data_IF_119997421703
#
_entry.id   IF_119997421703
#
_cell.length_a   1.000
_cell.length_b   1.000
_cell.length_c   1.000
_cell.angle_alpha   90.00
_cell.angle_beta   90.00
_cell.angle_gamma   90.00
#
_symmetry.space_group_name_H-M   'P 1'
#
loop_
_entity.id
_entity.type
_entity.pdbx_description
1 polymer ?
#
# COMPACT_ATOMS: atom_id res chain seq x y z
N UNK A 1 23.99 23.88 7.94
CA UNK A 1 23.18 22.33 7.58
C UNK A 1 22.19 22.47 6.67
N UNK A 2 21.68 23.26 6.23
CA UNK A 2 20.06 23.91 5.39
C UNK A 2 20.18 23.02 3.85
N UNK A 3 21.96 22.56 3.53
CA UNK A 3 22.10 22.58 2.20
C UNK A 3 21.47 20.84 1.57
N UNK A 4 21.41 20.08 2.56
CA UNK A 4 20.92 18.77 2.03
C UNK A 4 19.98 18.17 2.24
N UNK A 5 19.01 19.35 3.33
CA UNK A 5 17.72 19.09 3.73
C UNK A 5 16.38 19.83 2.85
N UNK A 6 15.21 18.93 2.54
CA UNK A 6 14.73 19.62 1.83
C UNK A 6 13.15 20.49 2.58
N UNK A 7 12.95 22.20 2.21
CA UNK A 7 12.60 23.17 3.17
C UNK A 7 13.06 23.20 4.31
N UNK A 8 14.19 22.41 4.92
CA UNK A 8 14.91 22.85 6.55
C UNK A 8 14.48 21.56 7.21
N UNK A 9 13.26 20.57 6.33
CA UNK A 9 13.05 19.89 7.71
C UNK A 9 14.33 18.46 7.54
N UNK A 10 14.80 18.20 8.83
CA UNK A 10 15.98 17.49 9.09
C UNK A 10 15.29 15.51 8.64
N UNK A 11 14.68 14.97 8.57
CA UNK A 11 14.15 14.29 8.55
C UNK A 11 14.23 14.00 6.51
N UNK A 12 13.66 15.06 5.71
CA UNK A 12 13.80 14.79 4.52
C UNK A 12 15.44 15.03 3.83
N UNK A 13 15.78 14.18 2.60
CA UNK A 13 16.79 14.78 1.54
C UNK A 13 16.33 15.23 1.02
N UNK A 14 17.00 16.40 0.50
CA UNK A 14 16.94 17.68 -0.52
C UNK A 14 17.39 16.87 -2.12
N UNK A 15 16.35 16.93 -2.91
CA UNK A 15 16.60 16.26 -4.37
C UNK A 15 18.52 17.12 -4.84
N UNK A 16 19.15 16.29 -5.76
CA UNK A 16 19.75 16.88 -6.53
C UNK A 16 21.53 17.32 -5.64
N UNK A 17 21.31 16.87 -4.66
CA UNK A 17 22.63 16.35 -3.48
C UNK A 17 23.41 15.33 -3.48
N UNK A 18 24.82 15.39 -4.05
CA UNK A 18 25.90 14.76 -4.46
C UNK A 18 25.65 13.74 -2.73
N UNK A 19 26.25 12.16 -3.04
CA UNK A 19 25.98 11.56 -1.93
C UNK A 19 27.41 10.64 -2.19
N UNK A 20 28.40 10.83 -0.68
CA UNK A 20 29.19 9.90 -0.96
C UNK A 20 28.50 8.56 -0.39
N UNK A 21 28.99 7.24 -1.39
CA UNK A 21 28.44 5.46 -0.88
C UNK A 21 29.81 4.99 -0.25
N UNK A 22 29.62 4.17 0.44
CA UNK A 22 30.09 3.37 1.17
C UNK A 22 29.74 2.04 0.16
N UNK A 23 31.27 1.35 0.44
CA UNK A 23 31.27 -0.26 -0.39
C UNK A 23 29.97 -1.25 0.05
N UNK A 24 29.95 -0.58 1.39
CA UNK A 24 28.52 -1.87 2.33
C UNK A 24 27.26 -0.90 2.36
N UNK A 25 27.17 0.38 1.83
CA UNK A 25 26.22 1.44 1.48
C UNK A 25 25.49 0.71 0.20
N UNK A 26 26.53 0.40 -0.68
CA UNK A 26 26.21 -0.23 -2.14
C UNK A 26 25.79 -1.35 -2.25
N UNK A 27 26.44 -2.29 -1.74
CA UNK A 27 25.78 -3.61 -1.32
C UNK A 27 24.56 -4.04 -0.76
N UNK A 28 24.29 -3.10 0.38
CA UNK A 28 22.99 -3.08 1.06
C UNK A 28 22.02 -2.37 0.10
N UNK A 29 22.24 -1.54 -0.48
CA UNK A 29 20.98 -0.88 -1.08
C UNK A 29 20.62 -2.16 -2.71
N UNK A 30 21.90 -2.52 -2.90
CA UNK A 30 21.06 -3.48 -4.35
C UNK A 30 20.36 -5.16 -3.19
N UNK A 31 20.62 -5.31 -2.53
CA UNK A 31 20.25 -6.30 -1.70
C UNK A 31 18.65 -6.19 -1.13
N UNK A 32 18.42 -4.12 -0.48
CA UNK A 32 17.40 -3.68 -0.58
C UNK A 32 16.27 -3.86 -1.91
N UNK A 33 16.59 -3.23 -3.19
CA UNK A 33 16.49 -3.08 -4.28
C UNK A 33 15.90 -4.53 -4.79
N UNK A 34 16.22 -5.60 -4.66
CA UNK A 34 16.21 -7.02 -4.94
C UNK A 34 15.01 -7.93 -3.78
N UNK A 35 15.06 -7.20 -2.85
CA UNK A 35 14.13 -7.76 -1.98
C UNK A 35 13.15 -7.00 -0.81
N UNK A 36 12.08 -6.69 -1.37
CA UNK A 36 11.02 -6.01 -0.74
C UNK A 36 10.83 -6.53 0.29
N UNK A 37 10.64 -7.80 0.91
CA UNK A 37 10.85 -8.11 2.45
C UNK A 37 11.68 -7.97 3.43
N UNK A 38 13.04 -8.24 2.69
CA UNK A 38 14.40 -7.90 3.67
C UNK A 38 14.32 -6.14 3.39
N UNK A 39 13.82 -4.89 2.21
CA UNK A 39 13.48 -3.45 2.87
C UNK A 39 13.16 -3.50 4.07
N UNK A 40 11.92 -3.98 3.66
CA UNK A 40 10.35 -3.78 5.02
C UNK A 40 10.84 -4.31 5.97
N UNK A 41 11.55 -5.50 6.25
CA UNK A 41 12.01 -5.55 7.64
C UNK A 41 12.89 -4.95 8.45
N UNK A 42 14.07 -4.79 7.66
CA UNK A 42 14.95 -4.11 8.25
C UNK A 42 14.97 -2.39 8.40
N UNK A 43 14.20 -1.80 7.25
CA UNK A 43 14.19 -0.13 7.15
C UNK A 43 12.66 0.17 7.84
N UNK A 44 11.89 -0.40 7.70
CA UNK A 44 10.17 0.59 8.00
C UNK A 44 10.31 0.05 9.05
N UNK A 45 9.93 1.51 9.31
CA UNK A 45 9.28 1.46 10.80
C UNK A 45 7.40 2.16 10.94
N UNK A 46 6.82 1.92 11.48
CA UNK A 46 5.23 1.83 11.71
C UNK A 46 5.01 2.39 13.43
N UNK A 47 3.92 2.91 12.91
CA UNK A 47 3.59 3.38 14.55
C UNK A 47 2.37 2.24 15.19
N UNK A 48 2.86 1.84 16.63
CA UNK A 48 2.24 1.32 17.36
C UNK A 48 1.49 1.78 18.45
N UNK A 49 -0.26 1.82 18.25
CA UNK A 49 -0.86 2.35 19.84
C UNK A 49 -0.15 2.09 20.74
N UNK A 50 0.62 0.94 20.63
CA UNK A 50 0.63 0.73 22.60
C UNK A 50 2.59 1.14 22.44
N UNK A 51 3.20 1.30 21.69
CA UNK A 51 4.77 1.26 21.66
C UNK A 51 5.17 2.39 20.85
N UNK A 52 4.51 3.30 20.24
CA UNK A 52 4.76 4.34 19.45
C UNK A 52 5.31 3.79 17.85
N UNK A 53 6.67 4.26 17.40
CA UNK A 53 7.37 4.18 16.67
C UNK A 53 8.61 2.95 16.55
N UNK A 54 7.97 2.08 16.13
CA UNK A 54 8.41 0.35 16.25
C UNK A 54 9.11 -0.53 14.61
N UNK A 55 9.85 -1.05 14.52
CA UNK A 55 10.25 -1.94 13.72
C UNK A 55 9.30 -2.33 12.66
N UNK A 56 8.80 -2.25 11.50
CA UNK A 56 7.73 -3.47 10.89
C UNK A 56 8.20 -4.60 11.42
N UNK A 57 7.71 -5.80 11.91
CA UNK A 57 7.84 -7.23 11.69
C UNK A 57 6.58 -7.87 11.08
N UNK A 58 6.60 -7.94 10.08
CA UNK A 58 5.66 -8.87 8.86
C UNK A 58 5.22 -10.15 9.39
N UNK A 59 3.68 -10.35 9.95
CA UNK A 59 3.48 -11.80 10.04
C UNK A 59 3.56 -12.35 8.68
N UNK A 60 3.09 -13.74 8.60
CA UNK A 60 3.13 -14.86 7.68
C UNK A 60 2.12 -14.20 6.69
N UNK A 61 1.14 -14.15 6.52
CA UNK A 61 0.19 -13.69 5.53
C UNK A 61 0.25 -12.33 5.03
N UNK A 62 1.45 -11.58 5.44
CA UNK A 62 1.68 -9.94 4.86
C UNK A 62 3.03 -9.96 4.09
N UNK A 63 3.67 -10.74 4.59
CA UNK A 63 4.91 -11.54 3.47
C UNK A 63 4.59 -12.21 2.63
N UNK A 64 3.39 -13.31 2.38
CA UNK A 64 2.66 -13.69 1.06
C UNK A 64 2.32 -12.46 0.24
N UNK A 65 1.45 -11.40 1.15
CA UNK A 65 0.86 -10.39 0.15
C UNK A 65 1.76 -9.93 -0.59
N UNK A 66 3.27 -8.98 -0.14
CA UNK A 66 4.29 -8.98 -0.13
C UNK A 66 4.64 -9.28 -1.70
N UNK A 67 4.69 -10.32 -1.66
CA UNK A 67 5.59 -11.34 -2.70
C UNK A 67 4.51 -11.51 -3.81
N UNK A 68 3.23 -11.84 -3.54
CA UNK A 68 2.33 -11.66 -4.36
C UNK A 68 2.31 -10.43 -5.19
N UNK A 69 2.34 -9.40 -4.31
CA UNK A 69 1.96 -7.93 -5.09
C UNK A 69 3.63 -7.93 -6.04
N UNK A 70 4.72 -8.25 -5.82
CA UNK A 70 5.57 -7.99 -6.61
C UNK A 70 6.06 -9.12 -7.37
N UNK A 71 5.53 -10.07 -7.83
CA UNK A 71 5.58 -11.18 -8.27
C UNK A 71 4.35 -11.11 -9.82
N UNK A 72 2.72 -10.32 -8.99
CA UNK A 72 2.44 -10.53 -10.21
C UNK A 72 1.58 -8.97 -10.78
N UNK A 73 0.52 -8.72 -12.01
CA UNK A 73 0.08 -7.59 -12.23
C UNK A 73 -1.25 -6.94 -11.65
N UNK A 74 -2.02 -8.16 -11.14
CA UNK A 74 -3.19 -8.34 -10.93
C UNK A 74 -3.40 -9.22 -9.29
N UNK A 75 -3.66 -8.24 -7.86
CA UNK A 75 -3.88 -8.98 -6.77
C UNK A 75 -5.34 -8.14 -6.35
N UNK A 76 -6.06 -9.29 -5.55
CA UNK A 76 -7.20 -8.92 -5.01
C UNK A 76 -6.92 -9.86 -3.81
N UNK A 77 -7.50 -8.80 -2.52
CA UNK A 77 -6.74 -9.21 -1.27
C UNK A 77 -8.28 -8.93 0.08
N UNK A 78 -8.80 -10.08 0.30
CA UNK A 78 -10.02 -10.23 1.22
C UNK A 78 -9.29 -10.49 3.01
N UNK A 79 -9.58 -9.23 3.34
CA UNK A 79 -8.52 -9.53 4.98
C UNK A 79 -9.96 -8.99 6.10
N UNK A 80 -9.43 -9.72 6.99
CA UNK A 80 -10.49 -8.64 8.25
C UNK A 80 -10.01 -7.30 8.41
N UNK A 81 -10.85 -6.69 9.30
CA UNK A 81 -10.43 -5.14 9.88
C UNK A 81 -9.09 -5.13 10.63
N UNK A 82 -8.51 -4.13 10.63
CA UNK A 82 -7.16 -4.14 11.36
C UNK A 82 -6.18 -5.07 11.21
N UNK A 83 -5.91 -6.00 10.48
CA UNK A 83 -5.00 -7.37 9.70
C UNK A 83 -3.63 -6.30 9.42
N UNK A 84 -3.84 -5.27 9.24
CA UNK A 84 -2.44 -4.18 9.16
C UNK A 84 -2.40 -3.97 7.28
N UNK A 85 -3.12 -4.99 6.74
CA UNK A 85 -3.33 -4.46 5.52
C UNK A 85 -3.08 -3.40 4.62
N UNK A 86 -3.65 -2.10 5.15
CA UNK A 86 -3.13 -0.74 4.37
C UNK A 86 -1.67 -0.52 4.41
N UNK A 87 -1.17 -0.70 5.93
CA UNK A 87 0.85 -0.52 6.41
C UNK A 87 1.46 -1.72 5.64
N UNK A 88 0.88 -2.77 5.51
CA UNK A 88 1.84 -3.88 4.26
C UNK A 88 1.70 -3.49 3.03
N UNK A 89 0.64 -2.47 2.31
CA UNK A 89 0.73 -2.09 1.41
C UNK A 89 1.50 -0.73 1.09
N UNK A 90 1.32 0.22 2.08
CA UNK A 90 2.11 1.01 2.01
C UNK A 90 3.54 1.10 1.98
N UNK A 91 4.51 0.04 2.84
CA UNK A 91 4.92 -0.41 2.57
C UNK A 91 6.26 -1.22 1.62
N UNK A 92 5.47 -1.75 1.02
CA UNK A 92 5.67 -1.94 -0.42
C UNK A 92 5.69 -0.79 -1.38
N UNK A 93 4.74 0.20 -1.78
CA UNK A 93 5.04 1.09 -2.10
C UNK A 93 5.85 1.85 -1.98
N UNK A 94 6.57 1.91 -1.25
CA UNK A 94 7.29 2.58 -0.53
C UNK A 94 8.68 2.43 -1.11
N UNK A 95 8.89 0.91 -0.75
CA UNK A 95 9.82 0.33 -1.49
C UNK A 95 9.86 0.44 -2.84
N UNK A 96 8.82 0.13 -3.96
CA UNK A 96 8.49 0.31 -5.45
C UNK A 96 9.27 1.29 -5.84
N UNK A 97 8.15 2.80 -5.26
CA UNK A 97 9.03 4.05 -5.70
C UNK A 97 10.33 4.57 -5.28
N UNK A 98 11.34 3.71 -4.57
CA UNK A 98 12.54 4.28 -3.96
C UNK A 98 13.57 3.39 -4.85
N UNK A 99 13.40 2.28 -5.20
CA UNK A 99 14.15 1.45 -6.25
C UNK A 99 13.42 1.20 -7.36
N UNK A 100 12.60 1.60 -7.81
CA UNK A 100 11.93 1.92 -9.60
C UNK A 100 12.16 3.22 -10.10
N UNK A 101 12.95 3.90 -11.13
CA UNK A 101 12.05 4.93 -11.39
C UNK A 101 11.45 5.24 -12.51
N UNK A 102 11.27 6.57 -12.38
CA UNK A 102 9.93 6.91 -13.20
C UNK A 102 8.58 6.73 -13.36
N UNK A 103 8.18 5.87 -12.11
CA UNK A 103 7.16 5.10 -11.62
C UNK A 103 6.23 5.91 -11.10
N UNK A 104 4.76 5.97 -11.31
CA UNK A 104 3.82 6.65 -11.38
C UNK A 104 2.51 5.57 -10.02
N UNK A 105 2.69 6.35 -9.36
CA UNK A 105 1.50 5.14 -8.15
C UNK A 105 0.22 6.10 -7.70
N UNK A 106 -0.80 5.52 -8.00
CA UNK A 106 -1.97 5.99 -7.35
C UNK A 106 -2.62 5.41 -6.15
N UNK A 107 -2.67 6.02 -4.84
CA UNK A 107 -3.33 5.38 -4.20
C UNK A 107 -4.50 5.63 -3.47
N UNK A 108 -5.74 5.01 -4.11
CA UNK A 108 -7.52 5.33 -3.77
C UNK A 108 -7.90 4.51 -2.81
N UNK A 109 -8.52 5.34 -2.46
CA UNK A 109 -9.64 4.85 -1.20
C UNK A 109 -11.22 5.34 -1.41
N UNK A 110 -12.35 4.82 -0.79
CA UNK A 110 -13.49 5.07 -1.26
C UNK A 110 -13.73 6.39 -0.25
N UNK A 111 -12.23 7.85 0.24
CA UNK A 111 -12.92 8.68 0.30
C UNK A 111 -11.15 9.46 0.39
N UNK A 112 -11.14 10.75 0.00
CA UNK A 112 -9.93 11.33 -0.43
C UNK A 112 -8.42 11.61 0.95
N UNK A 113 -9.83 11.51 2.10
CA UNK A 113 -9.23 11.92 3.55
C UNK A 113 -8.58 10.69 3.93
N UNK A 114 -8.98 9.58 3.42
CA UNK A 114 -8.78 7.89 4.26
C UNK A 114 -7.02 7.77 3.21
N UNK A 115 -7.37 8.08 1.64
CA UNK A 115 -5.94 8.19 0.85
C UNK A 115 -4.74 9.06 1.27
N UNK A 116 -5.28 10.01 1.85
CA UNK A 116 -4.06 11.00 2.03
C UNK A 116 -3.56 10.58 3.74
N UNK A 117 -4.42 9.87 4.35
CA UNK A 117 -3.67 9.25 5.29
C UNK A 117 -2.62 8.06 5.08
N UNK A 118 -3.18 7.59 4.47
CA UNK A 118 -2.30 6.41 3.87
C UNK A 118 -1.25 6.88 3.18
N UNK A 119 -1.09 7.79 2.26
CA UNK A 119 0.27 8.69 2.00
C UNK A 119 1.00 9.31 3.24
N UNK A 120 0.66 10.04 4.08
CA UNK A 120 1.05 10.14 5.05
C UNK A 120 1.25 9.41 5.86
N UNK A 121 1.05 7.77 6.12
CA UNK A 121 1.90 6.80 6.72
C UNK A 121 3.00 6.27 5.85
N UNK A 122 3.04 6.34 4.76
CA UNK A 122 4.18 6.17 3.79
C UNK A 122 5.45 7.12 3.61
N UNK A 123 4.62 8.51 3.71
CA UNK A 123 5.44 9.78 4.13
C UNK A 123 6.31 9.66 5.67
N UNK A 124 5.97 9.07 6.93
CA UNK A 124 6.45 8.63 7.61
C UNK A 124 7.10 7.66 7.85
N UNK A 125 7.38 6.76 7.29
CA UNK A 125 7.88 5.25 7.07
C UNK A 125 9.13 5.94 6.32
N UNK A 126 9.18 6.66 5.00
CA UNK A 126 9.90 7.67 4.37
C UNK A 126 10.57 8.38 5.36
N UNK A 127 10.48 8.75 6.30
CA UNK A 127 10.77 10.36 7.16
C UNK A 127 12.39 9.73 8.18
N UNK A 128 11.47 8.20 8.40
CA UNK A 128 12.40 7.15 9.19
C UNK A 128 13.85 6.26 8.33
N UNK A 129 13.48 6.36 7.30
CA UNK A 129 14.88 5.72 6.80
C UNK A 129 16.08 6.55 6.96
N UNK A 130 16.87 5.61 6.75
CA UNK A 130 18.57 6.38 6.49
C UNK A 130 18.88 7.37 5.48
N UNK A 131 19.22 8.39 6.04
CA UNK A 131 19.60 9.39 4.44
C UNK A 131 20.17 8.71 3.49
N UNK A 132 21.23 8.02 3.32
CA UNK A 132 21.72 6.98 2.28
C UNK A 132 20.85 6.47 1.52
N UNK A 133 19.52 5.94 2.24
CA UNK A 133 19.21 5.22 1.29
C UNK A 133 17.65 5.89 0.46
N UNK A 134 17.22 6.91 1.27
CA UNK A 134 16.01 7.88 0.97
C UNK A 134 16.35 8.70 -0.75
N UNK A 135 16.03 8.68 -1.45
CA UNK A 135 15.68 9.47 -2.52
C UNK A 135 15.70 10.60 -2.34
N UNK A 136 15.84 11.80 -3.30
CA UNK A 136 15.64 13.52 -2.22
C UNK A 136 14.35 13.77 -3.01
N UNK A 137 13.74 14.40 -2.13
CA UNK A 137 12.75 14.98 -2.39
C UNK A 137 12.09 15.98 -3.37
N UNK A 138 11.64 16.25 -4.66
CA UNK A 138 11.24 17.12 -5.41
C UNK A 138 9.69 17.99 -4.87
N UNK A 139 8.94 16.65 -4.41
CA UNK A 139 7.65 17.96 -4.19
C UNK A 139 7.33 16.66 -2.49
N UNK A 140 6.66 17.57 -1.82
CA UNK A 140 5.71 16.95 -0.58
C UNK A 140 4.76 17.66 0.06
N UNK A 141 3.77 16.65 -0.43
CA UNK A 141 2.47 17.46 0.26
C UNK A 141 1.26 16.41 0.54
N UNK A 142 0.39 16.86 1.46
CA UNK A 142 -0.51 15.76 1.61
C UNK A 142 -1.35 14.88 0.87
N UNK A 143 -1.33 15.41 -0.68
CA UNK A 143 -1.72 14.61 -1.51
C UNK A 143 -1.44 14.13 -2.33
N UNK A 144 0.35 14.67 -2.55
CA UNK A 144 1.26 13.80 -3.58
C UNK A 144 2.62 13.83 -3.06
N UNK A 145 3.46 12.84 -3.47
CA UNK A 145 5.35 12.83 -3.49
C UNK A 145 5.79 12.86 -4.63
N UNK A 146 6.94 13.80 -4.76
CA UNK A 146 7.48 13.07 -6.20
C UNK A 146 8.95 12.88 -5.24
N UNK A 147 9.89 12.48 -5.99
CA UNK A 147 11.33 12.25 -5.66
C UNK A 147 12.33 12.08 -6.92
N UNK A 148 13.34 12.85 -6.68
CA UNK A 148 14.39 13.07 -7.31
C UNK A 148 14.72 11.65 -8.70
N UNK A 149 14.58 10.30 -7.84
CA UNK A 149 14.32 9.53 -9.15
C UNK A 149 12.96 9.58 -10.74
N UNK A 150 12.36 10.56 -10.55
CA UNK A 150 11.01 10.77 -11.05
C UNK A 150 9.60 9.94 -10.90
N UNK A 151 10.56 9.12 -9.26
CA UNK A 151 9.12 8.24 -9.24
C UNK A 151 7.81 9.14 -8.35
N UNK A 152 6.42 9.19 -8.55
CA UNK A 152 5.29 10.17 -8.34
C UNK A 152 4.41 9.09 -7.56
N UNK A 153 3.90 9.91 -6.39
CA UNK A 153 2.83 9.77 -6.28
C UNK A 153 1.70 10.19 -5.57
N UNK A 154 0.42 9.78 -5.79
CA UNK A 154 -0.50 10.69 -5.75
C UNK A 154 -1.80 9.47 -4.90
N UNK A 155 -2.45 10.73 -4.02
CA UNK A 155 -3.27 9.86 -3.05
C UNK A 155 -4.76 10.59 -3.23
N UNK A 156 -5.77 9.87 -3.84
CA UNK A 156 -7.29 10.24 -4.31
C UNK A 156 -8.31 9.81 -4.00
N UNK A 157 -9.56 10.35 -3.72
CA UNK A 157 -10.92 9.04 -3.80
C UNK A 157 -11.00 8.59 -4.87
N UNK A 158 -11.13 7.05 -4.97
CA UNK A 158 -11.60 6.30 -5.84
C UNK A 158 -12.57 7.31 -6.86
N UNK A 159 -12.75 7.29 -8.08
CA UNK A 159 -13.57 8.30 -9.10
C UNK A 159 -13.18 7.83 -10.51
N UNK A 160 -14.32 8.43 -11.63
CA UNK A 160 -13.98 7.91 -13.04
C UNK A 160 -13.03 8.81 -13.34
N UNK A 161 -12.90 9.62 -12.62
CA UNK A 161 -11.58 10.64 -13.10
C UNK A 161 -10.28 10.42 -12.36
N UNK A 162 -10.34 10.30 -11.15
CA UNK A 162 -9.02 9.68 -10.06
C UNK A 162 -7.34 9.44 -10.78
N UNK A 163 -7.57 8.59 -12.32
CA UNK A 163 -6.47 8.02 -13.00
C UNK A 163 -6.74 8.27 -14.15
N UNK A 164 -7.70 9.19 -15.00
CA UNK A 164 -7.90 9.44 -16.33
C UNK A 164 -7.20 10.46 -17.04
N UNK A 165 -6.36 9.88 -17.88
CA UNK A 165 -4.92 10.68 -18.64
C UNK A 165 -4.05 10.54 -18.26
N UNK A 166 -3.85 9.59 -16.88
CA UNK A 166 -2.42 9.57 -16.37
C UNK A 166 -2.19 8.09 -17.06
N UNK A 167 -0.45 8.06 -16.70
CA UNK A 167 0.18 6.37 -17.05
C UNK A 167 0.34 5.98 -15.28
N UNK A 168 -0.12 5.01 -15.30
CA UNK A 168 0.23 4.50 -13.89
C UNK A 168 0.99 3.10 -13.72
N UNK A 169 2.09 3.03 -13.24
CA UNK A 169 2.86 1.68 -12.67
C UNK A 169 2.16 0.89 -11.59
N UNK A 170 1.52 1.75 -10.65
CA UNK A 170 0.48 1.05 -9.40
C UNK A 170 -0.76 1.71 -9.30
N UNK A 171 -1.80 1.03 -9.69
CA UNK A 171 -2.89 1.76 -8.68
C UNK A 171 -3.54 0.80 -7.53
N UNK A 172 -3.08 1.29 -6.63
CA UNK A 172 -3.76 0.43 -5.33
C UNK A 172 -4.96 1.22 -5.15
N UNK A 173 -5.86 0.12 -4.56
CA UNK A 173 -7.55 0.32 -3.92
C UNK A 173 -7.90 0.14 -2.74
N UNK A 174 -7.85 1.06 -1.87
CA UNK A 174 -8.39 0.51 -0.28
C UNK A 174 -9.71 0.45 0.12
N UNK A 175 -9.80 -0.37 0.57
CA UNK A 175 -11.61 -0.47 0.98
C UNK A 175 -12.35 -0.28 -0.10
N UNK A 176 -12.18 -1.18 -1.02
CA UNK A 176 -12.90 -1.13 -2.56
C UNK A 176 -14.28 -1.57 -2.32
N UNK A 177 -14.20 -2.47 -1.74
CA UNK A 177 -15.82 -2.73 -0.91
C UNK A 177 -16.68 -2.08 -0.58
N UNK A 178 -16.10 -0.71 -0.14
CA UNK A 178 -16.79 0.36 0.21
C UNK A 178 -16.88 1.73 -0.56
N UNK A 179 -16.55 1.33 -1.82
CA UNK A 179 -16.78 2.14 -2.45
C UNK A 179 -18.16 1.86 -3.51
N UNK A 180 -18.94 3.29 -3.45
CA UNK A 180 -20.26 2.78 -4.39
C UNK A 180 -20.17 1.93 -5.71
N UNK A 181 -21.33 1.28 -6.14
CA UNK A 181 -21.45 0.19 -6.98
C UNK A 181 -21.06 1.05 -8.51
N UNK A 182 -21.81 2.33 -8.79
CA UNK A 182 -21.95 3.27 -9.84
C UNK A 182 -20.85 3.80 -10.05
N UNK A 183 -20.29 4.42 -8.90
CA UNK A 183 -18.72 4.89 -8.89
C UNK A 183 -17.41 3.19 -9.52
N UNK A 184 -17.70 3.05 -8.65
CA UNK A 184 -16.37 1.60 -8.97
C UNK A 184 -16.86 1.07 -10.52
N UNK A 185 -18.00 0.85 -11.44
CA UNK A 185 -18.11 0.42 -12.39
C UNK A 185 -17.54 1.92 -13.68
N UNK A 186 -17.74 3.13 -13.31
CA UNK A 186 -17.74 3.62 -14.10
C UNK A 186 -15.96 3.80 -13.71
N UNK A 187 -15.18 3.59 -12.81
CA UNK A 187 -13.62 4.01 -12.63
C UNK A 187 -13.15 2.65 -13.17
N UNK A 188 -13.67 1.30 -13.47
CA UNK A 188 -13.30 0.30 -14.17
C UNK A 188 -13.17 0.82 -15.33
N UNK A 189 -14.42 1.06 -15.99
CA UNK A 189 -14.53 0.96 -17.43
C UNK A 189 -13.58 2.45 -17.98
N UNK A 190 -13.41 3.50 -17.26
CA UNK A 190 -12.88 4.70 -17.29
C UNK A 190 -10.70 4.47 -17.46
N UNK A 191 -10.78 3.29 -16.00
CA UNK A 191 -9.42 3.13 -16.45
C UNK A 191 -9.08 1.72 -16.64
N UNK A 192 -9.53 0.99 -17.16
CA UNK A 192 -9.55 -0.31 -17.98
C UNK A 192 -8.39 -0.30 -19.44
N UNK A 193 -8.88 1.12 -19.85
CA UNK A 193 -8.18 1.40 -21.02
C UNK A 193 -6.51 1.65 -20.56
N UNK A 194 -6.40 2.31 -19.64
CA UNK A 194 -5.33 2.77 -19.37
C UNK A 194 -4.12 1.77 -18.58
N UNK A 195 -4.81 0.64 -18.21
CA UNK A 195 -4.40 -0.58 -17.55
C UNK A 195 -3.98 -1.69 -18.17
N UNK A 196 -4.86 -1.79 -19.66
CA UNK A 196 -4.98 -2.83 -20.48
C UNK A 196 -3.50 -2.13 -21.87
N UNK A 197 -3.22 -0.77 -21.81
CA UNK A 197 -1.94 -0.90 -22.89
C UNK A 197 -1.32 -0.78 -22.48
N UNK A 198 -0.88 -0.75 -21.00
CA UNK A 198 0.23 -1.45 -20.17
C UNK A 198 0.80 -2.80 -19.83
N UNK A 199 1.81 -3.71 -19.96
CA UNK A 199 1.83 -4.64 -20.08
C UNK A 199 2.56 -5.16 -18.60
N UNK A 200 3.02 -3.60 -17.65
CA UNK A 200 3.35 -4.04 -16.44
C UNK A 200 2.80 -3.20 -14.95
N UNK A 201 1.67 -2.81 -15.82
CA UNK A 201 0.74 -1.83 -14.35
C UNK A 201 0.19 -2.80 -13.84
N UNK A 202 0.20 -2.19 -12.39
CA UNK A 202 -0.25 -3.56 -11.07
C UNK A 202 -1.28 -3.12 -11.09
N UNK A 203 -2.38 -3.76 -10.35
CA UNK A 203 -3.95 -2.96 -9.90
C UNK A 203 -3.77 -4.03 -8.85
N UNK A 204 -3.65 -3.50 -7.81
CA UNK A 204 -3.54 -3.75 -6.29
C UNK A 204 -5.03 -3.53 -5.47
N UNK A 205 -5.94 -4.81 -5.51
CA UNK A 205 -7.35 -4.23 -4.30
C UNK A 205 -7.39 -4.74 -3.39
N UNK A 206 -7.22 -4.17 -2.28
CA UNK A 206 -7.20 -4.61 -0.58
C UNK A 206 -8.73 -3.95 0.08
N UNK A 207 -9.32 -4.94 0.25
CA UNK A 207 -10.92 -4.91 1.24
C UNK A 207 -11.15 -5.44 2.11
N UNK A 208 -11.94 -5.30 3.47
CA UNK A 208 -13.56 -5.93 4.12
C UNK A 208 -14.04 -5.98 3.02
N UNK A 209 -14.69 -7.45 3.23
CA UNK A 209 -15.83 -7.55 2.40
C UNK A 209 -16.90 -6.46 2.95
N UNK A 210 -17.59 -6.18 1.78
CA UNK A 210 -18.82 -5.21 2.06
C UNK A 210 -20.16 -5.58 0.87
N UNK A 211 -20.94 -6.68 1.42
CA UNK A 211 -22.26 -7.08 0.29
C UNK A 211 -21.22 -7.52 -0.76
N UNK A 212 -22.72 -7.67 -2.09
CA UNK A 212 -22.78 -7.97 -3.34
C UNK A 212 -22.35 -7.02 -4.20
N UNK A 213 -21.24 -6.74 -3.84
CA UNK A 213 -21.03 -5.55 -4.79
C UNK A 213 -19.82 -5.94 -5.95
N UNK A 214 -18.81 -4.35 -6.34
CA UNK A 214 -17.98 -5.07 -7.52
C UNK A 214 -16.98 -5.53 -7.33
N UNK A 215 -16.46 -5.46 -5.80
CA UNK A 215 -15.30 -6.16 -4.93
C UNK A 215 -15.78 -7.55 -5.12
N UNK A 216 -16.96 -8.08 -4.45
CA UNK A 216 -17.31 -9.39 -4.36
C UNK A 216 -17.31 -9.99 -6.20
N UNK A 217 -17.61 -9.02 -6.77
CA UNK A 217 -17.56 -9.29 -8.28
C UNK A 217 -16.23 -10.40 -8.59
N UNK A 218 -15.63 -9.08 -8.42
CA UNK A 218 -14.20 -9.36 -9.25
C UNK A 218 -13.12 -10.62 -7.89
N UNK A 219 -13.41 -10.71 -6.60
CA UNK A 219 -13.36 -11.67 -5.68
C UNK A 219 -13.49 -13.44 -6.47
N UNK A 220 -15.03 -13.15 -6.52
CA UNK A 220 -15.48 -14.86 -6.87
C UNK A 220 -14.94 -14.71 -8.46
N UNK A 221 -15.07 -14.33 -9.13
CA UNK A 221 -14.07 -14.35 -10.99
C UNK A 221 -12.71 -14.68 -10.31
N UNK A 222 -12.25 -14.39 -9.32
CA UNK A 222 -11.00 -14.35 -9.14
C UNK A 222 -10.49 -16.17 -8.86
N UNK A 223 -11.54 -16.34 -8.05
CA UNK A 223 -11.82 -17.58 -7.38
C UNK A 223 -11.58 -18.64 -7.90
N UNK A 224 -12.62 -18.42 -9.06
CA UNK A 224 -13.15 -19.39 -10.12
C UNK A 224 -12.28 -19.13 -11.68
N UNK A 225 -11.22 -18.28 -11.37
CA UNK A 225 -9.96 -18.24 -12.31
C UNK A 225 -10.66 -17.52 -13.53
N UNK A 226 -11.93 -17.06 -13.65
CA UNK A 226 -12.51 -16.09 -14.52
C UNK A 226 -11.53 -15.00 -15.21
N UNK A 227 -10.91 -14.17 -13.96
CA UNK A 227 -10.09 -13.32 -14.33
C UNK A 227 -8.89 -13.10 -13.84
N UNK A 228 -8.10 -12.27 -14.03
CA UNK A 228 -6.41 -12.26 -13.98
C UNK A 228 -6.11 -11.78 -12.25
N UNK A 229 -6.83 -11.88 -11.63
CA UNK A 229 -6.36 -11.44 -10.45
C UNK A 229 -6.06 -12.66 -9.36
N UNK A 230 -4.95 -12.54 -8.64
CA UNK A 230 -4.77 -13.38 -7.85
C UNK A 230 -5.26 -13.24 -6.56
N UNK A 231 -6.22 -13.93 -5.80
CA UNK A 231 -7.02 -14.31 -4.71
C UNK A 231 -6.12 -14.31 -3.54
N UNK A 232 -5.70 -13.64 -2.42
CA UNK A 232 -5.44 -13.86 -1.13
C UNK A 232 -6.57 -13.45 -0.02
N UNK A 233 -6.70 -14.33 0.91
CA UNK A 233 -7.54 -14.04 1.96
C UNK A 233 -6.80 -14.72 2.83
N UNK A 234 -7.14 -13.97 4.08
CA UNK A 234 -6.81 -13.75 5.54
C UNK A 234 -7.48 -13.91 6.54
N UNK A 235 -7.82 -15.34 7.25
CA UNK A 235 -9.10 -15.60 8.37
C UNK A 235 -8.66 -14.33 9.85
N UNK A 236 -9.67 -13.92 10.06
CA UNK A 236 -8.91 -13.76 11.35
C UNK A 236 -8.26 -13.63 12.80
N UNK A 237 -8.33 -15.04 12.53
CA UNK A 237 -7.33 -16.07 13.27
C UNK A 237 -6.10 -15.72 12.93
N UNK A 238 -5.46 -15.37 11.64
CA UNK A 238 -4.32 -15.59 11.50
C UNK A 238 -3.47 -14.25 12.02
N UNK A 239 -4.33 -13.44 12.43
CA UNK A 239 -3.79 -12.25 12.86
C UNK A 239 -3.31 -12.52 14.34
N UNK A 240 -2.03 -12.23 14.72
CA UNK A 240 -1.57 -12.57 16.07
C UNK A 240 -1.78 -11.98 16.97
N UNK A 241 -2.52 -12.95 18.48
CA UNK A 241 -3.87 -12.10 19.51
C UNK A 241 -5.00 -12.44 19.35
N UNK A 242 -5.61 -12.63 18.24
CA UNK A 242 -6.72 -13.30 17.83
C UNK A 242 -7.17 -14.51 18.18
N UNK A 243 -7.41 -15.11 19.27
CA UNK A 243 -7.71 -16.57 19.21
C UNK A 243 -9.47 -16.80 19.82
N UNK A 244 -9.66 -17.72 20.31
CA UNK A 244 -11.47 -18.20 19.99
C UNK A 244 -12.10 -16.83 21.77
N UNK A 245 -11.43 -17.03 22.77
CA UNK A 245 -11.15 -15.76 23.55
C UNK A 245 -11.51 -14.56 22.91
N UNK A 246 -10.56 -14.00 22.15
CA UNK A 246 -11.01 -12.78 21.93
C UNK A 246 -12.00 -12.43 20.55
N UNK A 247 -12.30 -13.50 20.09
CA UNK A 247 -13.99 -13.72 19.28
C UNK A 247 -14.79 -13.44 19.77
N UNK A 248 -14.78 -14.31 21.15
CA UNK A 248 -15.76 -13.94 22.41
C UNK A 248 -16.11 -12.98 22.58
N UNK A 249 -14.72 -12.38 23.20
CA UNK A 249 -14.87 -10.87 23.93
C UNK A 249 -15.43 -9.83 23.42
N UNK A 250 -14.85 -10.04 21.35
CA UNK A 250 -15.39 -8.90 20.88
C UNK A 250 -16.84 -9.21 20.40
N UNK A 251 -17.49 -10.46 20.46
CA UNK A 251 -18.80 -10.47 20.16
C UNK A 251 -19.48 -9.79 21.25
N UNK A 252 -19.21 -10.09 22.50
CA UNK A 252 -19.75 -9.72 23.93
C UNK A 252 -20.12 -8.14 23.84
N UNK A 253 -18.68 -7.72 23.21
CA UNK A 253 -19.04 -6.39 23.02
C UNK A 253 -19.23 -5.57 21.97
N UNK A 254 -19.94 -5.74 20.87
CA UNK A 254 -20.15 -5.68 19.32
C UNK A 254 -22.08 -6.39 19.60
N UNK A 255 -21.24 -7.56 18.45
CA UNK A 255 -22.70 -8.29 18.15
C UNK A 255 -22.11 -9.60 17.31
N UNK A 256 -22.49 -10.46 16.83
CA UNK A 256 -22.60 -11.79 16.31
C UNK A 256 -22.48 -11.05 14.53
N UNK A 257 -23.19 -10.51 14.58
CA UNK A 257 -23.64 -9.75 12.79
C UNK A 257 -22.11 -9.22 12.64
N UNK A 258 -21.77 -7.87 13.61
CA UNK A 258 -20.95 -7.36 13.92
C UNK A 258 -19.39 -8.15 13.30
N UNK A 259 -19.35 -8.74 14.06
CA UNK A 259 -18.22 -9.65 14.34
C UNK A 259 -17.98 -10.64 12.75
N UNK A 260 -19.25 -10.90 12.36
CA UNK A 260 -19.12 -11.97 10.60
C UNK A 260 -18.55 -10.57 9.95
N UNK A 261 -19.32 -9.68 10.05
CA UNK A 261 -18.88 -8.51 8.58
C UNK A 261 -17.48 -7.65 8.79
N UNK A 262 -17.29 -7.67 9.62
CA UNK A 262 -15.27 -7.41 10.29
C UNK A 262 -14.73 -8.22 10.42
N UNK A 263 -15.11 -9.00 10.47
CA UNK A 263 -13.79 -10.08 10.92
C UNK A 263 -13.73 -11.63 10.26
N UNK A 264 -14.99 -12.31 10.04
CA UNK A 264 -15.36 -13.23 9.36
C UNK A 264 -14.99 -13.19 7.91
N UNK A 265 -14.89 -11.81 7.47
CA UNK A 265 -15.03 -12.15 5.72
C UNK A 265 -15.57 -12.75 4.86
#
# INVERSE_FOLDING_TARGET
MSDFTYLGNPNLKKANVQQEWTEEQVKEYARCMQDPLYFIQTYVRIVSLDEGLIPFKMYPFQKEMVGTFHKNRFTICKLPRQSGKSTTMISYLLHYSLFNPNVNIAILANKAATARDLLGRLQLAYENLPKWLQQGVMSWNKGSLELENGSKILASSTSASAVRGGSYNIIFLDEFAYVPSNVAEQFFSSVYPTISSGKSTKVIIVSTPHGMNMFYKLWTDAEEKRNSYIPIEVHWSEVPGRDEKWREETIKNTSEQQFNTEFEC
#
